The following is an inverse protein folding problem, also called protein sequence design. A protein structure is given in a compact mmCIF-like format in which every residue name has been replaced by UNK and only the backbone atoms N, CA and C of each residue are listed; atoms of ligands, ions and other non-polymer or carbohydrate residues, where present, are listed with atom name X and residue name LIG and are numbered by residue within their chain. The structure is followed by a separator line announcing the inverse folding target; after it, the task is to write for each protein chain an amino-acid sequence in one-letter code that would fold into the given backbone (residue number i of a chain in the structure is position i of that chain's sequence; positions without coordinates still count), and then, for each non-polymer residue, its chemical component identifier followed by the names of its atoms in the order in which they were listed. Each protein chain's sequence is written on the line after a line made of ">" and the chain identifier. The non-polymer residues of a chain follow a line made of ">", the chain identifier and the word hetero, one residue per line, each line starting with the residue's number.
data_IF_620791906393
#
_entry.id   IF_620791906393
#
_cell.length_a   1.000
_cell.length_b   1.000
_cell.length_c   1.000
_cell.angle_alpha   90.00
_cell.angle_beta   90.00
_cell.angle_gamma   90.00
#
_symmetry.space_group_name_H-M   'P 1'
#
loop_
_entity.id
_entity.type
_entity.pdbx_description
1 polymer ?
#
# COMPACT_ATOMS: atom_id res chain seq x y z
N UNK A 1 -18.88 29.90 -4.70
CA UNK A 1 -19.62 28.60 -5.86
C UNK A 1 -18.73 27.69 -4.70
N UNK A 2 -19.22 26.39 -4.24
CA UNK A 2 -18.96 25.30 -3.39
C UNK A 2 -18.75 24.50 -5.14
N UNK A 3 -17.46 23.59 -5.04
CA UNK A 3 -17.01 22.89 -6.00
C UNK A 3 -18.43 21.25 -5.69
N UNK A 4 -18.63 21.10 -7.13
CA UNK A 4 -19.92 20.02 -7.26
C UNK A 4 -18.99 18.67 -7.47
N UNK A 5 -19.43 17.64 -6.42
CA UNK A 5 -18.44 16.54 -6.67
C UNK A 5 -19.51 15.43 -7.03
N UNK A 6 -18.44 14.57 -8.47
CA UNK A 6 -18.85 13.45 -9.31
C UNK A 6 -18.25 12.38 -9.01
N UNK A 7 -18.48 11.38 -8.35
CA UNK A 7 -18.38 10.36 -8.37
C UNK A 7 -19.31 9.11 -9.23
N UNK A 8 -18.67 8.81 -10.11
CA UNK A 8 -19.71 7.98 -11.00
C UNK A 8 -19.48 6.53 -10.59
N UNK A 9 -18.45 6.09 -10.08
CA UNK A 9 -18.10 4.64 -9.67
C UNK A 9 -18.84 4.39 -7.84
N UNK A 10 -19.57 4.94 -7.07
CA UNK A 10 -20.05 5.23 -6.29
C UNK A 10 -21.30 4.08 -5.35
N UNK A 11 -22.07 3.46 -7.01
CA UNK A 11 -22.91 2.50 -6.82
C UNK A 11 -22.08 0.98 -7.30
N UNK A 12 -20.55 0.62 -7.43
CA UNK A 12 -19.58 -0.38 -8.05
C UNK A 12 -18.90 -0.63 -6.89
N UNK A 13 -18.56 -1.97 -6.42
CA UNK A 13 -17.89 -2.80 -6.06
C UNK A 13 -16.32 -2.50 -6.55
N UNK A 14 -15.34 -3.22 -5.87
CA UNK A 14 -13.85 -3.02 -6.44
C UNK A 14 -13.76 -3.90 -7.10
N UNK A 15 -14.50 -5.34 -7.13
CA UNK A 15 -14.22 -5.88 -8.41
C UNK A 15 -15.03 -5.59 -9.43
N UNK A 16 -16.35 -4.85 -9.33
CA UNK A 16 -16.74 -4.10 -10.86
C UNK A 16 -16.02 -3.44 -11.27
N UNK A 17 -15.10 -2.36 -10.54
CA UNK A 17 -14.69 -0.83 -10.92
C UNK A 17 -13.47 -1.87 -12.16
N UNK A 18 -12.49 -2.81 -11.42
CA UNK A 18 -11.63 -3.92 -11.64
C UNK A 18 -12.52 -4.40 -13.67
N UNK A 19 -13.52 -5.29 -13.43
CA UNK A 19 -13.83 -5.40 -14.79
C UNK A 19 -14.26 -4.32 -15.68
N UNK A 20 -14.61 -3.33 -15.28
CA UNK A 20 -15.12 -1.78 -16.51
C UNK A 20 -13.42 -1.33 -16.70
N UNK A 21 -12.02 -1.66 -15.90
CA UNK A 21 -10.99 -0.49 -16.16
C UNK A 21 -10.87 -2.03 -17.29
N UNK A 22 -10.76 -3.09 -17.45
CA UNK A 22 -10.13 -4.29 -18.35
C UNK A 22 -11.14 -3.87 -19.33
N UNK A 23 -12.58 -3.75 -19.27
CA UNK A 23 -13.29 -3.41 -20.67
C UNK A 23 -12.80 -2.34 -21.26
N UNK A 24 -12.48 -1.59 -20.50
CA UNK A 24 -11.88 -0.01 -21.10
C UNK A 24 -10.41 -0.30 -21.48
N UNK A 25 -9.51 -1.26 -21.06
CA UNK A 25 -8.48 -1.56 -22.01
C UNK A 25 -7.39 -0.95 -21.03
N UNK A 26 -7.59 -0.85 -20.09
CA UNK A 26 -6.65 -0.36 -18.57
C UNK A 26 -5.39 -1.42 -18.38
N UNK A 27 -4.37 -1.70 -18.54
CA UNK A 27 -3.16 -2.58 -18.03
C UNK A 27 -3.63 -3.29 -17.02
N UNK A 28 -3.54 -4.46 -17.48
CA UNK A 28 -3.92 -5.75 -15.96
C UNK A 28 -2.60 -5.10 -14.72
N UNK A 29 -1.99 -4.92 -15.22
CA UNK A 29 -0.67 -4.69 -14.02
C UNK A 29 -1.27 -3.26 -13.00
N UNK A 30 -2.23 -2.66 -13.48
CA UNK A 30 -2.12 -1.11 -12.57
C UNK A 30 -4.04 -1.63 -11.88
N UNK A 31 -4.79 -2.58 -13.08
CA UNK A 31 -6.44 -2.57 -12.54
C UNK A 31 -6.63 -3.95 -10.94
N UNK A 32 -5.22 -4.80 -11.15
CA UNK A 32 -4.63 -5.76 -10.25
C UNK A 32 -3.61 -5.60 -9.33
N UNK A 33 -3.18 -4.26 -9.48
CA UNK A 33 -2.16 -3.78 -8.29
C UNK A 33 -3.01 -4.02 -6.83
N UNK A 34 -2.41 -4.43 -5.62
CA UNK A 34 -2.60 -4.09 -4.16
C UNK A 34 -2.88 -2.95 -3.60
N UNK A 35 -3.69 -2.79 -2.80
CA UNK A 35 -4.20 -1.41 -2.76
C UNK A 35 -3.23 -0.87 -2.11
N UNK A 36 -3.24 0.70 -1.98
CA UNK A 36 -1.90 1.54 -1.71
C UNK A 36 -2.61 2.58 -0.67
N UNK A 37 -2.16 2.54 0.52
CA UNK A 37 -3.15 3.39 1.77
C UNK A 37 -2.50 4.86 1.57
N UNK A 38 -3.52 5.75 1.53
CA UNK A 38 -3.89 7.22 1.11
C UNK A 38 -2.55 7.84 1.75
N UNK A 39 -2.24 7.77 3.35
CA UNK A 39 -1.04 8.03 3.70
C UNK A 39 0.43 8.29 3.01
N UNK A 40 0.21 6.77 2.04
CA UNK A 40 0.96 6.56 1.59
C UNK A 40 2.38 5.60 2.26
N UNK A 41 3.71 5.63 2.43
CA UNK A 41 4.26 4.85 3.27
C UNK A 41 4.69 5.44 4.39
N UNK A 42 4.45 6.77 4.72
CA UNK A 42 3.89 7.32 6.31
C UNK A 42 3.43 6.47 7.46
N UNK A 43 2.73 5.73 7.15
CA UNK A 43 2.42 4.80 8.02
C UNK A 43 3.09 3.70 8.75
N UNK A 44 3.81 3.25 7.52
CA UNK A 44 4.85 2.21 7.83
C UNK A 44 6.09 2.66 7.91
N UNK A 45 6.56 4.14 8.35
CA UNK A 45 7.72 4.50 9.23
C UNK A 45 7.47 4.64 10.91
N UNK A 46 7.69 4.21 11.68
CA UNK A 46 7.01 4.31 12.72
C UNK A 46 7.95 5.42 13.21
N UNK A 47 7.52 6.33 14.27
CA UNK A 47 8.20 7.42 14.87
C UNK A 47 9.24 8.17 14.57
N UNK A 48 9.41 8.39 12.86
CA UNK A 48 10.13 9.36 12.53
C UNK A 48 9.47 10.74 12.43
N UNK A 49 10.87 11.47 12.45
CA UNK A 49 10.30 12.97 12.54
C UNK A 49 10.71 13.81 11.14
N UNK A 50 10.15 14.72 10.70
CA UNK A 50 10.37 15.31 9.38
C UNK A 50 12.14 15.52 8.78
N UNK A 51 12.44 14.87 8.38
CA UNK A 51 14.29 14.81 7.99
C UNK A 51 15.11 13.51 8.57
N UNK A 52 14.53 12.60 9.29
CA UNK A 52 15.44 11.40 9.47
C UNK A 52 15.03 10.85 8.24
N UNK A 53 16.54 10.03 7.96
CA UNK A 53 16.39 9.06 6.66
C UNK A 53 15.90 7.87 7.31
N UNK A 54 15.02 7.64 6.61
CA UNK A 54 14.04 6.28 6.30
C UNK A 54 14.80 5.07 6.92
N UNK A 55 14.33 4.09 7.88
CA UNK A 55 15.41 2.95 8.32
C UNK A 55 15.68 2.31 6.72
N UNK A 56 17.08 1.74 6.21
CA UNK A 56 17.32 0.92 5.56
C UNK A 56 16.49 -0.04 5.61
N UNK A 57 15.48 -1.04 4.79
CA UNK A 57 14.47 -2.04 5.23
C UNK A 57 14.91 -3.46 5.21
N UNK A 58 16.15 -3.45 4.11
CA UNK A 58 16.50 -4.46 4.00
C UNK A 58 17.72 -5.17 5.31
N UNK A 59 18.16 -4.24 5.95
CA UNK A 59 19.17 -4.08 7.17
C UNK A 59 18.22 -4.34 7.85
N UNK A 60 16.98 -3.52 8.56
CA UNK A 60 16.00 -3.61 9.41
C UNK A 60 15.40 -5.05 9.21
N UNK A 61 15.34 -5.67 8.35
CA UNK A 61 15.00 -7.47 7.47
C UNK A 61 15.89 -8.04 8.33
N UNK A 62 16.90 -7.80 8.11
CA UNK A 62 18.41 -8.74 8.41
C UNK A 62 18.56 -8.49 10.25
N UNK A 63 18.26 -7.55 10.95
CA UNK A 63 18.04 -7.35 12.38
C UNK A 63 17.22 -7.85 12.60
N UNK A 64 16.02 -7.80 12.31
CA UNK A 64 14.44 -8.89 12.77
C UNK A 64 14.21 -10.05 12.72
N UNK A 65 15.46 -10.50 11.19
CA UNK A 65 15.73 -12.30 11.78
C UNK A 65 16.23 -12.94 12.54
N UNK A 66 17.51 -11.63 12.37
CA UNK A 66 18.45 -12.23 14.15
C UNK A 66 17.45 -12.47 15.31
N UNK A 67 16.68 -10.94 15.48
CA UNK A 67 15.90 -11.24 16.81
C UNK A 67 14.74 -12.05 16.77
N UNK A 68 14.53 -12.81 15.70
CA UNK A 68 13.30 -13.56 15.98
C UNK A 68 14.02 -15.45 15.82
N UNK A 69 15.13 -15.21 15.22
CA UNK A 69 15.77 -16.83 14.73
C UNK A 69 15.05 -17.91 15.69
N UNK A 70 15.02 -17.36 17.29
CA UNK A 70 14.47 -18.50 18.28
C UNK A 70 13.32 -18.91 18.81
N UNK A 71 12.56 -17.50 18.07
CA UNK A 71 10.94 -17.96 18.46
C UNK A 71 9.93 -18.19 17.58
N UNK A 72 10.59 -19.20 16.82
CA UNK A 72 9.49 -19.44 15.97
C UNK A 72 9.12 -18.14 15.19
N UNK A 73 8.89 -17.41 15.63
CA UNK A 73 7.80 -16.48 14.05
C UNK A 73 8.90 -16.19 12.77
N UNK A 74 8.45 -16.11 12.21
CA UNK A 74 8.75 -15.81 11.06
C UNK A 74 8.42 -14.67 9.75
N UNK A 75 8.86 -14.09 9.15
CA UNK A 75 8.14 -12.83 8.31
C UNK A 75 7.88 -11.82 9.08
N UNK A 76 8.58 -10.72 8.96
CA UNK A 76 8.30 -9.34 9.42
C UNK A 76 8.48 -8.87 7.86
N UNK A 77 7.72 -8.35 7.09
CA UNK A 77 7.08 -7.46 5.79
C UNK A 77 7.86 -7.40 5.09
#
# INVERSE_FOLDING_TARGET
>A
DAGHVVEPLQDLYKDEVRALGEALGLPEAIVWRHPFPGPGLSINVLCAEGGDEPPNMEQTRHALGAVLADTGYSGAV
#
